data_IF_608857640717
#
_entry.id   IF_608857640717
#
_cell.length_a   1.000
_cell.length_b   1.000
_cell.length_c   1.000
_cell.angle_alpha   90.00
_cell.angle_beta   90.00
_cell.angle_gamma   90.00
#
_symmetry.space_group_name_H-M   'P 1'
#
loop_
_entity.id
_entity.type
_entity.pdbx_description
1 polymer ?
#
# COMPACT_ATOMS: atom_id res chain seq x y z
N UNK A 1 -8.69 -11.26 16.04
CA UNK A 1 -9.96 -10.80 16.24
C UNK A 1 -10.78 -11.43 16.22
N UNK A 2 -12.06 -12.19 17.34
CA UNK A 2 -13.09 -12.50 17.59
C UNK A 2 -14.28 -12.02 17.63
N UNK A 3 -15.51 -12.47 17.12
CA UNK A 3 -16.76 -11.47 17.23
C UNK A 3 -17.32 -12.16 18.49
N UNK A 4 -17.93 -10.79 18.97
CA UNK A 4 -18.41 -10.92 20.19
C UNK A 4 -17.65 -10.58 21.53
N UNK A 5 -16.40 -10.35 21.40
CA UNK A 5 -15.83 -10.62 22.62
C UNK A 5 -16.00 -9.06 22.66
N UNK A 6 -15.28 -8.64 24.18
CA UNK A 6 -15.09 -7.93 25.29
C UNK A 6 -13.93 -8.36 25.68
N UNK A 7 -13.48 -7.04 26.90
CA UNK A 7 -12.49 -6.92 27.09
C UNK A 7 -11.51 -7.93 28.29
N UNK A 8 -12.82 -8.55 28.84
CA UNK A 8 -12.58 -9.49 29.97
C UNK A 8 -12.13 -10.96 29.22
N UNK A 9 -12.46 -11.17 27.74
CA UNK A 9 -12.30 -12.35 27.11
C UNK A 9 -10.94 -12.04 26.79
N UNK A 10 -10.32 -10.86 26.51
CA UNK A 10 -9.00 -10.49 26.00
C UNK A 10 -8.50 -10.69 26.92
N UNK A 11 -8.56 -10.30 28.25
CA UNK A 11 -7.78 -10.88 29.03
C UNK A 11 -7.51 -12.01 29.83
N UNK A 12 -8.32 -12.80 29.54
CA UNK A 12 -8.42 -14.74 29.68
C UNK A 12 -7.64 -15.45 28.23
N UNK A 13 -7.65 -14.55 27.61
CA UNK A 13 -6.82 -14.84 26.06
C UNK A 13 -5.43 -14.60 25.83
N UNK A 14 -4.93 -14.25 26.85
CA UNK A 14 -3.52 -13.71 26.65
C UNK A 14 -2.63 -14.76 26.75
N UNK A 15 -2.77 -15.92 26.99
CA UNK A 15 -1.76 -17.02 26.90
C UNK A 15 -1.64 -17.65 25.04
N UNK A 16 -3.13 -17.58 25.20
CA UNK A 16 -3.15 -17.90 23.54
C UNK A 16 -2.38 -16.71 22.18
N UNK A 17 -2.81 -15.45 22.69
CA UNK A 17 -2.82 -14.27 21.97
C UNK A 17 -1.11 -13.90 21.73
N UNK A 18 -0.33 -14.22 23.02
CA UNK A 18 1.28 -14.14 23.06
C UNK A 18 1.64 -15.46 23.04
N UNK A 19 0.99 -16.91 22.97
CA UNK A 19 2.12 -17.82 22.74
C UNK A 19 3.59 -17.59 21.61
N UNK A 20 3.50 -17.20 20.61
CA UNK A 20 4.16 -16.72 19.45
C UNK A 20 5.58 -15.76 19.78
N UNK A 21 5.18 -15.48 21.61
CA UNK A 21 6.21 -14.45 21.55
C UNK A 21 5.95 -12.88 21.10
N UNK A 22 6.15 -12.06 21.80
CA UNK A 22 5.93 -10.70 22.04
C UNK A 22 5.83 -9.65 20.47
N UNK A 23 4.47 -9.51 20.02
CA UNK A 23 4.66 -8.78 18.91
C UNK A 23 5.19 -7.42 19.08
N UNK A 24 5.73 -6.56 18.10
CA UNK A 24 6.14 -4.85 17.67
C UNK A 24 5.59 -4.28 18.27
N UNK A 25 4.05 -4.39 17.87
CA UNK A 25 2.68 -3.45 18.60
C UNK A 25 1.26 -4.51 18.38
N UNK A 26 0.51 -4.01 19.40
CA UNK A 26 -0.48 -4.79 19.65
C UNK A 26 -1.20 -3.26 19.85
N UNK A 27 -2.33 -3.72 18.92
CA UNK A 27 -3.48 -2.95 18.25
C UNK A 27 -5.07 -3.19 19.62
N UNK A 28 -5.25 -2.38 20.04
CA UNK A 28 -6.54 -2.61 21.45
C UNK A 28 -7.69 -1.68 21.04
N UNK A 29 -8.56 -2.71 20.52
CA UNK A 29 -10.14 -2.11 20.08
C UNK A 29 -10.81 -3.24 20.81
N UNK A 30 -11.70 -2.54 21.83
CA UNK A 30 -12.76 -3.29 22.45
C UNK A 30 -13.84 -2.21 22.90
N UNK A 31 -14.68 -2.37 23.25
CA UNK A 31 -16.00 -1.53 24.18
C UNK A 31 -17.12 -1.78 23.54
N UNK A 32 -16.99 -2.06 21.92
CA UNK A 32 -18.72 -2.22 21.67
C UNK A 32 -19.96 -3.43 22.48
N UNK A 33 -19.57 -4.86 22.02
CA UNK A 33 -19.75 -5.57 22.96
C UNK A 33 -19.90 -5.40 24.90
N UNK A 34 -18.61 -4.74 24.57
CA UNK A 34 -18.84 -3.94 26.55
C UNK A 34 -19.92 -3.63 26.84
N UNK A 35 -20.15 -2.46 25.99
CA UNK A 35 -21.37 -1.82 26.16
C UNK A 35 -22.61 -2.07 26.06
N UNK A 36 -22.55 -3.42 25.28
CA UNK A 36 -23.91 -3.72 24.97
C UNK A 36 -24.14 -5.12 25.97
N UNK A 37 -23.26 -5.56 26.48
CA UNK A 37 -23.31 -6.56 27.28
C UNK A 37 -23.53 -5.95 28.89
N UNK A 38 -24.10 -4.56 28.95
CA UNK A 38 -24.50 -3.50 29.95
C UNK A 38 -23.22 -3.50 31.02
N UNK A 39 -22.01 -3.60 30.50
CA UNK A 39 -20.73 -3.02 31.42
C UNK A 39 -20.79 -1.73 31.66
N UNK A 40 -20.26 -1.03 33.23
CA UNK A 40 -20.43 0.14 33.74
C UNK A 40 -19.25 0.74 32.81
N UNK A 41 -19.13 2.31 32.76
CA UNK A 41 -17.80 2.91 32.11
C UNK A 41 -16.48 2.52 32.56
N UNK A 42 -17.19 2.49 34.37
CA UNK A 42 -16.15 2.36 35.43
C UNK A 42 -15.31 1.17 34.78
N UNK A 43 -16.25 -0.01 35.00
CA UNK A 43 -16.07 -1.35 34.97
C UNK A 43 -14.91 -1.55 33.83
N UNK A 44 -15.64 -1.13 32.70
CA UNK A 44 -14.64 -1.18 31.33
C UNK A 44 -13.17 -0.33 31.40
N UNK A 45 -13.23 0.91 31.92
CA UNK A 45 -12.18 1.83 32.05
C UNK A 45 -11.13 0.66 33.00
N UNK A 46 -11.41 0.35 34.38
CA UNK A 46 -10.39 -1.02 35.34
C UNK A 46 -10.38 -1.61 34.43
N UNK A 47 -10.79 -2.50 33.64
CA UNK A 47 -11.18 -4.18 33.09
C UNK A 47 -9.61 -3.46 31.93
N UNK A 48 -9.91 -2.37 31.03
CA UNK A 48 -9.15 -2.37 30.20
C UNK A 48 -7.52 -1.91 30.65
N UNK A 49 -7.39 -0.89 31.78
CA UNK A 49 -6.31 -0.45 32.07
C UNK A 49 -5.21 -1.83 32.70
N UNK A 50 -6.05 -2.97 33.74
CA UNK A 50 -5.78 -4.15 34.27
C UNK A 50 -5.21 -5.07 32.59
N UNK A 51 -5.88 -4.99 31.41
CA UNK A 51 -5.50 -5.41 30.08
C UNK A 51 -4.25 -5.25 29.67
N UNK A 52 -4.11 -3.70 29.33
CA UNK A 52 -2.86 -3.04 29.29
C UNK A 52 -1.31 -3.78 29.96
N UNK A 53 -1.80 -3.51 31.45
CA UNK A 53 -0.72 -3.70 32.13
C UNK A 53 -0.81 -5.97 32.22
N UNK A 54 -1.54 -6.84 31.88
CA UNK A 54 -0.96 -8.03 31.69
C UNK A 54 -0.77 -8.11 30.12
N UNK A 55 -0.90 -6.99 29.01
CA UNK A 55 0.04 -7.13 28.16
C UNK A 55 1.49 -6.77 28.11
N UNK A 56 1.62 -5.59 28.97
CA UNK A 56 3.11 -5.38 29.22
C UNK A 56 3.81 -6.53 30.02
N UNK A 57 3.13 -7.41 31.21
CA UNK A 57 3.59 -8.35 31.83
C UNK A 57 4.41 -9.32 30.92
N UNK A 58 2.97 -9.74 30.16
CA UNK A 58 3.28 -11.06 29.48
C UNK A 58 4.64 -10.62 28.16
N UNK A 59 4.44 -9.81 27.88
CA UNK A 59 5.12 -8.97 26.60
C UNK A 59 7.18 -8.50 27.32
N UNK A 60 6.83 -8.32 28.34
CA UNK A 60 8.03 -7.91 29.21
C UNK A 60 8.19 -6.69 28.71
N UNK A 61 7.45 -6.00 28.48
CA UNK A 61 7.50 -4.79 27.76
C UNK A 61 8.20 -4.60 26.70
N UNK A 62 8.04 -5.39 25.87
CA UNK A 62 8.70 -5.63 24.07
C UNK A 62 7.82 -5.08 23.22
N UNK A 63 6.42 -5.24 23.44
CA UNK A 63 5.74 -4.50 22.66
C UNK A 63 4.86 -2.66 22.86
N UNK A 64 5.36 -2.49 22.08
CA UNK A 64 4.45 -0.93 21.72
C UNK A 64 2.77 -1.38 22.16
N UNK A 65 2.13 -0.31 22.50
CA UNK A 65 0.53 -0.51 23.15
C UNK A 65 -0.33 0.38 22.24
N UNK A 66 -1.44 0.38 21.35
CA UNK A 66 -1.94 1.49 20.29
C UNK A 66 -3.17 1.29 20.91
N UNK A 67 -3.84 2.38 21.34
CA UNK A 67 -5.06 2.33 21.59
C UNK A 67 -6.25 2.48 20.80
N UNK A 68 -7.53 2.21 20.48
CA UNK A 68 -8.25 2.68 19.98
C UNK A 68 -9.89 3.10 20.62
N UNK A 69 -10.09 4.42 20.48
CA UNK A 69 -10.96 4.99 20.57
C UNK A 69 -12.02 4.19 20.06
N UNK A 70 -12.82 3.30 20.42
CA UNK A 70 -14.25 2.38 19.88
C UNK A 70 -14.78 3.34 19.46
N UNK A 71 -15.43 2.42 18.13
CA UNK A 71 -15.91 3.35 16.96
C UNK A 71 -17.69 3.47 17.45
N UNK A 72 -18.31 4.47 16.74
CA UNK A 72 -19.85 4.58 17.10
C UNK A 72 -20.81 3.50 16.35
N UNK A 73 -21.77 3.19 16.85
CA UNK A 73 -22.68 2.25 15.75
C UNK A 73 -23.88 3.46 14.73
N UNK A 74 -24.09 3.23 14.04
CA UNK A 74 -25.64 3.77 13.60
C UNK A 74 -26.62 3.94 14.05
N UNK A 75 -27.43 4.68 13.86
CA UNK A 75 -29.07 4.92 13.88
C UNK A 75 -28.95 5.74 15.44
N UNK A 76 -29.96 5.05 16.14
CA UNK A 76 -29.86 4.95 17.91
C UNK A 76 -28.33 4.91 18.71
N UNK A 77 -27.91 4.30 17.80
CA UNK A 77 -26.15 3.68 18.78
C UNK A 77 -25.13 4.70 18.72
N UNK A 78 -25.87 5.65 17.75
CA UNK A 78 -24.73 6.51 17.07
C UNK A 78 -24.09 7.37 18.42
N UNK A 79 -24.47 7.58 19.58
CA UNK A 79 -23.90 8.11 20.82
C UNK A 79 -23.71 6.83 22.21
N UNK A 80 -24.44 5.87 21.58
CA UNK A 80 -24.40 4.77 22.57
C UNK A 80 -23.12 4.69 23.18
N UNK A 81 -21.47 4.98 22.45
CA UNK A 81 -20.15 4.62 22.55
C UNK A 81 -19.32 6.27 23.06
N UNK A 82 -19.78 7.32 22.98
CA UNK A 82 -19.44 8.13 23.34
C UNK A 82 -18.50 8.13 24.81
N UNK A 83 -19.08 8.08 25.59
CA UNK A 83 -17.94 7.86 26.81
C UNK A 83 -17.27 6.58 26.91
N UNK A 84 -17.60 5.68 26.38
CA UNK A 84 -16.47 4.35 25.77
C UNK A 84 -15.55 4.86 24.94
N UNK A 85 -15.36 5.99 23.96
CA UNK A 85 -14.46 6.08 23.21
C UNK A 85 -13.61 7.22 24.36
N UNK A 86 -14.79 7.83 24.67
CA UNK A 86 -13.28 9.18 25.77
C UNK A 86 -12.73 8.20 27.17
N UNK A 87 -13.17 7.23 27.35
CA UNK A 87 -12.20 6.49 28.40
C UNK A 87 -10.99 5.99 27.43
N UNK A 88 -11.07 5.51 26.48
CA UNK A 88 -9.54 5.28 25.89
C UNK A 88 -8.91 6.26 25.58
N UNK A 89 -9.78 7.24 25.22
CA UNK A 89 -9.06 8.57 24.95
C UNK A 89 -7.98 8.93 26.34
N UNK A 90 -8.91 9.23 27.96
CA UNK A 90 -8.23 9.37 28.51
C UNK A 90 -7.20 8.80 29.16
N UNK A 91 -7.62 7.19 29.09
CA UNK A 91 -6.36 6.15 29.57
C UNK A 91 -5.35 6.33 28.78
N UNK A 92 -5.34 6.92 27.17
CA UNK A 92 -4.08 6.76 26.59
C UNK A 92 -3.21 7.94 27.21
N UNK A 93 -3.81 9.11 27.17
CA UNK A 93 -2.93 10.60 27.76
C UNK A 93 -2.77 9.88 28.85
N UNK A 94 -3.24 9.57 30.11
CA UNK A 94 -3.03 9.12 31.43
C UNK A 94 -2.21 8.11 31.73
N UNK A 95 -1.41 7.45 30.40
CA UNK A 95 -0.80 6.04 30.67
C UNK A 95 0.88 6.89 29.16
N UNK A 96 0.59 7.91 28.60
CA UNK A 96 1.68 8.46 27.93
C UNK A 96 1.62 7.53 26.75
N UNK A 97 0.05 7.06 26.05
CA UNK A 97 0.26 5.88 24.83
C UNK A 97 -0.64 6.76 24.06
N UNK A 98 -0.05 6.11 22.64
CA UNK A 98 -0.44 6.33 21.40
C UNK A 98 -2.12 5.82 20.97
N UNK A 99 -2.97 6.92 20.43
CA UNK A 99 -4.50 6.75 20.68
C UNK A 99 -5.20 7.01 19.32
N UNK A 100 -5.27 6.16 18.48
CA UNK A 100 -6.09 6.12 17.03
C UNK A 100 -7.90 6.38 17.04
N UNK A 101 -8.19 7.29 17.06
CA UNK A 101 -9.67 7.48 17.36
C UNK A 101 -10.36 7.93 15.99
N UNK A 102 -11.10 6.26 15.87
CA UNK A 102 -11.60 5.66 14.97
C UNK A 102 -13.14 6.08 15.36
N UNK A 103 -13.23 6.80 16.42
CA UNK A 103 -14.82 7.12 16.67
C UNK A 103 -14.76 8.57 16.16
N UNK A 104 -14.33 9.49 16.69
CA UNK A 104 -14.17 10.87 15.93
C UNK A 104 -13.78 10.74 14.28
N UNK A 105 -12.90 10.23 13.94
CA UNK A 105 -13.22 9.61 12.01
C UNK A 105 -14.72 9.68 11.44
N UNK A 106 -15.22 8.38 12.14
CA UNK A 106 -16.37 7.95 12.13
C UNK A 106 -17.55 9.00 12.41
N UNK A 107 -17.53 9.26 13.18
CA UNK A 107 -18.75 10.79 13.24
C UNK A 107 -18.21 11.89 12.76
N UNK A 108 -16.86 12.34 12.39
CA UNK A 108 -16.60 13.28 11.46
C UNK A 108 -17.34 13.29 9.80
N UNK A 109 -17.88 12.05 9.56
CA UNK A 109 -18.80 11.75 8.00
C UNK A 109 -20.12 12.20 8.70
N UNK A 110 -21.03 12.19 9.91
CA UNK A 110 -22.10 12.71 10.22
C UNK A 110 -23.21 11.28 10.26
N UNK A 111 -24.32 11.30 10.77
CA UNK A 111 -25.10 10.65 11.23
C UNK A 111 -25.96 9.75 9.96
N UNK A 112 -26.35 10.53 8.68
CA UNK A 112 -26.62 10.23 7.71
C UNK A 112 -25.16 9.58 6.75
N UNK A 113 -24.26 10.20 6.41
CA UNK A 113 -23.18 9.14 5.83
C UNK A 113 -22.82 7.94 6.79
N UNK A 114 -22.85 8.13 7.54
CA UNK A 114 -22.37 7.07 8.15
C UNK A 114 -22.56 5.67 8.09
N UNK A 115 -24.12 5.89 7.95
CA UNK A 115 -24.71 3.92 7.43
C UNK A 115 -24.28 3.69 6.17
N UNK A 116 -23.49 4.37 4.93
CA UNK A 116 -23.32 3.97 3.83
C UNK A 116 -22.06 3.48 4.19
N UNK A 117 -21.19 3.31 4.92
CA UNK A 117 -19.96 3.04 5.75
C UNK A 117 -20.18 1.78 6.77
N UNK A 118 -20.94 1.37 6.94
CA UNK A 118 -21.10 0.11 7.80
C UNK A 118 -22.33 -0.87 7.03
N UNK A 119 -21.86 -2.23 7.47
CA UNK A 119 -23.07 -3.20 7.22
C UNK A 119 -24.01 -3.51 7.69
N UNK A 120 -23.94 -3.13 8.89
CA UNK A 120 -24.83 -3.43 9.98
C UNK A 120 -24.79 -1.91 10.93
N UNK A 121 -25.26 -2.48 12.48
CA UNK A 121 -25.86 -1.10 13.11
C UNK A 121 -24.47 -1.14 13.81
N UNK A 122 -23.73 -2.13 13.74
CA UNK A 122 -22.18 -2.14 14.78
C UNK A 122 -20.83 -2.47 13.61
N UNK A 123 -21.10 -2.75 12.29
CA UNK A 123 -19.62 -3.48 12.03
C UNK A 123 -19.64 -2.45 10.52
N UNK A 124 -18.45 -1.78 10.01
CA UNK A 124 -17.86 -1.43 9.02
C UNK A 124 -18.06 -2.21 7.87
N UNK A 125 -18.57 -2.01 6.83
CA UNK A 125 -18.27 -2.37 5.60
C UNK A 125 -17.16 -2.31 5.13
N UNK A 126 -16.76 -3.08 3.58
CA UNK A 126 -15.64 -2.93 2.75
C UNK A 126 -15.43 -1.25 3.02
N UNK A 127 -16.15 -0.58 2.78
CA UNK A 127 -15.63 0.75 2.07
C UNK A 127 -15.67 1.60 3.98
N UNK A 128 -16.07 1.49 5.13
CA UNK A 128 -15.96 1.93 6.27
C UNK A 128 -14.27 0.83 6.76
N UNK A 129 -13.95 0.08 6.32
CA UNK A 129 -12.68 -0.55 6.68
C UNK A 129 -11.42 -0.09 5.59
N UNK A 130 -11.66 0.16 4.70
CA UNK A 130 -10.44 1.21 4.00
C UNK A 130 -10.77 2.48 4.61
N UNK A 131 -11.68 3.04 4.70
CA UNK A 131 -11.99 4.39 5.56
C UNK A 131 -10.52 4.10 6.91
N UNK A 132 -10.58 3.03 7.49
CA UNK A 132 -10.52 3.31 8.87
C UNK A 132 -8.86 2.67 8.26
N UNK A 133 -8.79 1.84 7.88
CA UNK A 133 -7.30 1.52 7.25
C UNK A 133 -6.10 2.66 6.64
N UNK A 134 -6.88 3.23 5.89
CA UNK A 134 -6.24 4.32 4.89
C UNK A 134 -5.74 5.42 6.10
N UNK A 135 -6.85 5.86 7.37
CA UNK A 135 -6.11 6.88 7.75
C UNK A 135 -5.46 6.24 8.94
N UNK A 136 -5.31 5.23 9.26
CA UNK A 136 -4.93 4.41 10.39
C UNK A 136 -3.09 4.35 10.08
N UNK A 137 -3.13 3.99 8.96
CA UNK A 137 -1.85 4.00 7.91
C UNK A 137 -1.27 5.40 8.29
N UNK A 138 -1.63 6.71 7.76
CA UNK A 138 -1.36 7.88 8.16
C UNK A 138 -0.94 8.12 9.13
N UNK A 139 -1.88 7.31 10.37
CA UNK A 139 -1.61 8.04 11.80
C UNK A 139 -0.31 7.21 11.52
N UNK A 140 -0.11 5.81 11.88
CA UNK A 140 1.26 5.14 12.27
C UNK A 140 2.23 5.69 11.50
N UNK A 141 2.25 6.08 10.40
CA UNK A 141 3.63 7.08 9.72
C UNK A 141 3.73 7.99 9.91
N UNK A 142 2.79 8.82 10.75
CA UNK A 142 3.21 10.30 11.47
C UNK A 142 3.71 9.95 12.60
N UNK A 143 3.14 8.92 13.62
CA UNK A 143 3.58 8.45 14.93
C UNK A 143 4.98 8.05 14.47
N UNK A 144 5.36 7.26 13.72
CA UNK A 144 6.92 6.71 13.47
C UNK A 144 7.51 7.50 13.11
N UNK A 145 7.29 8.89 12.64
CA UNK A 145 7.86 9.70 12.30
C UNK A 145 8.63 9.69 10.72
N UNK A 146 8.05 9.08 9.89
CA UNK A 146 8.37 8.29 8.71
C UNK A 146 8.20 9.39 7.70
N UNK A 147 9.00 10.00 7.04
CA UNK A 147 8.92 11.39 5.75
C UNK A 147 8.96 11.09 4.44
N UNK A 148 9.12 9.12 4.47
CA UNK A 148 8.86 8.71 2.81
C UNK A 148 8.10 9.14 2.06
N UNK A 149 7.66 9.31 0.79
CA UNK A 149 6.24 9.37 0.37
C UNK A 149 6.04 8.47 -0.06
N UNK A 150 4.35 8.47 0.56
CA UNK A 150 3.47 7.14 0.04
C UNK A 150 3.62 6.42 -1.31
N UNK A 151 4.24 5.26 -1.22
CA UNK A 151 4.11 4.56 -3.09
C UNK A 151 2.65 5.27 -3.22
N UNK A 152 2.51 5.37 -4.72
CA UNK A 152 1.65 5.21 -5.39
C UNK A 152 0.63 4.21 -5.37
N UNK A 153 -0.79 4.48 -5.05
CA UNK A 153 -1.79 3.04 -4.70
C UNK A 153 -1.40 2.11 -6.34
N UNK A 154 -1.78 1.05 -5.89
CA UNK A 154 -1.61 0.38 -7.26
C UNK A 154 -3.05 0.31 -8.26
N UNK A 155 -2.41 0.37 -9.34
CA UNK A 155 -3.42 0.82 -10.17
C UNK A 155 -3.98 -0.23 -10.97
N UNK A 156 -4.98 -0.88 -11.24
CA UNK A 156 -6.02 -1.76 -11.44
C UNK A 156 -6.72 -1.92 -12.86
N UNK A 157 -5.87 -2.56 -13.59
CA UNK A 157 -6.04 -3.22 -15.24
C UNK A 157 -7.27 -4.14 -14.76
N UNK A 158 -7.85 -4.54 -13.71
CA UNK A 158 -9.00 -5.31 -13.52
C UNK A 158 -10.43 -4.61 -14.01
N UNK A 159 -10.26 -3.12 -13.61
CA UNK A 159 -11.17 -2.49 -13.62
C UNK A 159 -11.47 -1.18 -15.14
N UNK A 160 -10.41 -1.15 -15.64
CA UNK A 160 -9.63 0.14 -16.70
C UNK A 160 -9.40 -0.62 -18.00
N UNK A 161 -8.95 -2.08 -17.90
CA UNK A 161 -8.67 -2.88 -19.22
C UNK A 161 -7.31 -1.69 -19.71
N UNK A 162 -7.10 -0.83 -18.92
CA UNK A 162 -5.59 -0.03 -20.16
C UNK A 162 -5.17 0.88 -19.38
N UNK A 163 -3.43 1.03 -19.01
CA UNK A 163 -3.15 1.88 -18.63
C UNK A 163 -1.91 2.47 -19.20
N UNK A 164 -2.18 3.89 -19.51
CA UNK A 164 -0.95 4.43 -20.64
C UNK A 164 -0.50 5.60 -19.84
N UNK A 165 0.93 6.09 -19.95
CA UNK A 165 2.05 7.15 -19.07
C UNK A 165 2.70 7.90 -21.14
N UNK A 166 2.41 9.23 -20.25
CA UNK A 166 2.64 9.84 -21.72
C UNK A 166 4.11 11.15 -20.87
N UNK A 167 4.62 10.66 -19.49
CA UNK A 167 5.69 11.49 -19.44
C UNK A 167 5.54 13.12 -19.77
N UNK A 168 4.21 13.82 -19.56
CA UNK A 168 4.20 15.08 -19.70
C UNK A 168 4.03 15.43 -18.61
N UNK A 169 4.39 15.17 -17.08
CA UNK A 169 4.48 15.62 -16.21
C UNK A 169 5.38 15.10 -15.23
N UNK A 170 5.31 15.14 -13.57
CA UNK A 170 6.45 14.77 -12.99
C UNK A 170 5.97 13.03 -13.01
N UNK A 171 7.17 12.50 -12.40
CA UNK A 171 6.82 10.98 -12.94
C UNK A 171 5.76 10.13 -11.78
N UNK A 172 4.92 10.18 -12.23
CA UNK A 172 3.27 10.07 -11.24
C UNK A 172 3.53 8.40 -11.41
N UNK A 173 3.64 7.62 -10.74
CA UNK A 173 3.65 6.36 -10.41
C UNK A 173 5.33 5.71 -10.73
N UNK A 174 6.04 6.25 -11.43
CA UNK A 174 6.99 5.50 -12.11
C UNK A 174 8.53 5.97 -11.23
N UNK A 175 9.16 5.04 -10.66
CA UNK A 175 10.32 5.20 -9.90
C UNK A 175 11.60 5.45 -10.48
N UNK A 176 12.07 6.57 -10.13
CA UNK A 176 13.30 6.74 -11.74
C UNK A 176 14.38 6.30 -10.86
N UNK A 177 15.77 5.41 -11.42
CA UNK A 177 17.00 5.26 -10.49
C UNK A 177 17.66 7.32 -10.63
N UNK A 178 18.81 6.25 -10.00
CA UNK A 178 19.83 8.09 -10.28
C UNK A 178 20.43 8.57 -11.51
N UNK A 179 20.03 7.48 -12.49
CA UNK A 179 20.61 7.50 -13.81
C UNK A 179 19.59 7.93 -15.17
N UNK A 180 18.44 7.89 -14.50
CA UNK A 180 16.85 7.75 -14.96
C UNK A 180 16.24 9.20 -14.99
N UNK A 181 15.81 9.63 -16.02
CA UNK A 181 15.23 11.34 -15.79
C UNK A 181 14.17 11.38 -16.99
N UNK A 182 13.19 12.31 -16.44
CA UNK A 182 12.14 13.01 -17.57
C UNK A 182 13.04 13.90 -18.48
N UNK A 183 12.87 13.94 -19.66
CA UNK A 183 13.70 14.82 -20.57
C UNK A 183 13.17 15.32 -21.52
N UNK A 184 13.08 16.97 -21.80
CA UNK A 184 12.81 17.56 -23.03
C UNK A 184 13.85 17.40 -23.84
N UNK A 185 14.76 17.05 -23.68
CA UNK A 185 15.99 16.77 -24.98
C UNK A 185 15.65 16.34 -26.58
N UNK A 186 14.78 15.16 -26.16
CA UNK A 186 14.35 14.00 -27.33
C UNK A 186 13.21 13.47 -26.80
N UNK A 187 12.16 14.25 -27.16
CA UNK A 187 10.94 13.52 -26.94
C UNK A 187 10.00 12.85 -28.07
N UNK A 188 8.76 11.86 -28.03
CA UNK A 188 8.64 10.70 -28.81
C UNK A 188 6.93 11.52 -29.31
N UNK A 189 6.34 11.30 -28.59
CA UNK A 189 4.82 11.96 -28.20
C UNK A 189 4.68 13.51 -27.33
N UNK A 190 4.19 14.56 -27.72
CA UNK A 190 4.61 15.15 -26.69
C UNK A 190 5.56 15.94 -26.72
N UNK A 191 6.52 16.50 -25.64
CA UNK A 191 7.20 17.13 -25.41
C UNK A 191 8.17 16.80 -24.34
N UNK A 192 8.14 15.22 -23.82
CA UNK A 192 9.23 14.77 -22.44
C UNK A 192 8.79 13.37 -22.65
N UNK A 193 10.01 12.48 -22.36
CA UNK A 193 10.22 11.20 -22.36
C UNK A 193 11.11 10.91 -21.60
N UNK A 194 10.83 9.73 -21.14
CA UNK A 194 11.73 8.94 -20.04
C UNK A 194 13.34 8.67 -20.91
N UNK A 195 14.52 9.05 -20.01
CA UNK A 195 15.50 9.01 -20.72
C UNK A 195 16.38 8.19 -19.57
N UNK A 196 16.94 7.19 -20.23
CA UNK A 196 18.18 6.35 -19.18
C UNK A 196 19.30 6.83 -19.93
N UNK A 197 20.56 7.55 -18.62
CA UNK A 197 21.70 7.38 -19.12
C UNK A 197 22.98 6.33 -19.20
N UNK A 198 23.60 5.63 -19.90
CA UNK A 198 24.60 4.79 -19.64
C UNK A 198 25.48 5.73 -19.79
N UNK A 199 26.90 5.80 -18.37
CA UNK A 199 28.20 6.43 -18.23
C UNK A 199 28.91 4.96 -18.70
N UNK A 200 30.20 5.12 -19.08
CA UNK A 200 30.91 4.28 -19.50
C UNK A 200 31.43 3.30 -18.49
N UNK A 201 31.30 3.23 -17.70
CA UNK A 201 31.39 2.66 -15.88
C UNK A 201 29.92 2.51 -15.08
N UNK A 202 29.22 1.82 -15.43
CA UNK A 202 28.14 1.36 -14.54
C UNK A 202 28.05 0.82 -13.03
N UNK A 203 27.74 0.93 -12.06
CA UNK A 203 28.12 0.28 -10.83
C UNK A 203 27.19 -0.92 -11.36
N UNK A 204 26.43 -0.56 -11.87
CA UNK A 204 24.93 -1.89 -11.61
C UNK A 204 23.91 -1.19 -12.53
N UNK A 205 22.98 -2.32 -13.04
CA UNK A 205 22.26 -1.51 -14.22
C UNK A 205 21.38 -0.58 -13.91
N UNK A 206 20.73 0.09 -15.03
CA UNK A 206 19.73 1.57 -14.79
C UNK A 206 18.68 1.05 -15.13
N UNK A 207 18.12 1.52 -14.11
CA UNK A 207 16.29 0.97 -14.20
C UNK A 207 15.41 2.20 -14.22
N UNK A 208 14.61 1.73 -14.88
CA UNK A 208 13.01 2.66 -14.08
C UNK A 208 11.87 2.26 -14.08
N UNK A 209 11.00 2.14 -13.72
CA UNK A 209 9.90 0.81 -13.05
C UNK A 209 8.61 1.97 -12.89
N UNK A 210 7.44 0.88 -13.46
CA UNK A 210 5.70 1.76 -12.80
C UNK A 210 5.69 1.46 -11.55
N UNK A 211 4.45 2.21 -11.33
CA UNK A 211 3.88 1.34 -10.19
C UNK A 211 3.37 0.49 -10.18
N UNK A 212 2.75 -0.24 -9.06
CA UNK A 212 2.46 -1.98 -9.21
C UNK A 212 1.16 -1.25 -9.72
N UNK A 213 0.53 -2.56 -10.41
CA UNK A 213 -0.33 -2.92 -11.43
C UNK A 213 -0.81 -4.48 -10.97
N UNK A 214 -2.32 -4.00 -10.54
CA UNK A 214 -2.96 -5.62 -10.74
C UNK A 214 -3.32 -5.73 -11.79
N UNK A 215 -3.51 -7.30 -11.81
CA UNK A 215 -3.49 -8.21 -12.98
C UNK A 215 -4.20 -9.63 -12.72
N UNK A 216 -4.94 -9.81 -13.60
CA UNK A 216 -5.97 -11.48 -13.40
C UNK A 216 -5.11 -12.07 -13.91
N UNK A 217 -5.05 -13.01 -12.59
CA UNK A 217 -4.18 -14.55 -12.89
C UNK A 217 -4.64 -15.22 -14.03
N UNK A 218 -3.91 -15.52 -14.85
CA UNK A 218 -4.11 -16.19 -16.06
C UNK A 218 -4.61 -15.66 -17.22
N UNK A 219 -4.94 -14.34 -17.23
CA UNK A 219 -4.87 -13.13 -18.14
C UNK A 219 -3.68 -12.77 -19.29
N UNK A 220 -4.07 -12.52 -20.43
CA UNK A 220 -3.19 -12.22 -21.24
C UNK A 220 -3.34 -10.46 -21.61
N UNK A 221 -2.27 -9.94 -21.33
CA UNK A 221 -1.80 -8.63 -21.37
C UNK A 221 -0.59 -8.62 -22.89
N UNK A 222 -1.12 -7.16 -23.62
CA UNK A 222 -0.46 -6.80 -24.37
C UNK A 222 0.78 -5.79 -23.59
N UNK A 223 1.64 -5.76 -24.11
CA UNK A 223 2.81 -4.60 -23.49
C UNK A 223 3.05 -3.61 -24.35
N UNK A 224 3.35 -2.45 -24.43
CA UNK A 224 4.23 -1.17 -25.37
C UNK A 224 4.49 -0.12 -25.17
N UNK A 225 5.78 0.30 -25.56
CA UNK A 225 6.26 1.63 -25.92
C UNK A 225 6.75 2.05 -27.32
N UNK A 226 6.77 3.91 -27.45
CA UNK A 226 7.96 3.98 -28.24
C UNK A 226 9.12 3.58 -27.57
N UNK A 227 9.90 3.80 -28.52
CA UNK A 227 11.42 3.63 -28.42
C UNK A 227 12.47 4.35 -29.30
N UNK A 228 13.28 5.13 -28.84
CA UNK A 228 14.57 5.52 -30.10
C UNK A 228 15.64 5.36 -28.74
N UNK A 229 16.88 4.81 -29.88
CA UNK A 229 17.69 4.27 -29.17
C UNK A 229 19.17 4.84 -29.94
N UNK A 230 19.50 5.36 -28.42
CA UNK A 230 20.79 6.56 -29.26
C UNK A 230 22.16 5.62 -28.35
N UNK A 231 22.16 4.50 -28.22
CA UNK A 231 23.14 3.66 -27.15
C UNK A 231 24.15 3.70 -28.28
N UNK A 232 25.60 3.64 -28.04
CA UNK A 232 26.84 3.58 -28.57
C UNK A 232 26.97 1.71 -28.82
N UNK A 233 26.59 1.32 -27.32
CA UNK A 233 26.99 -0.56 -27.37
C UNK A 233 26.29 -0.60 -25.84
N UNK A 234 25.67 -2.15 -26.08
CA UNK A 234 25.12 -2.74 -24.94
C UNK A 234 23.81 -2.93 -24.98
N UNK A 235 22.80 -3.50 -23.90
CA UNK A 235 21.51 -3.94 -24.38
C UNK A 235 20.57 -3.53 -23.59
N UNK A 236 19.33 -3.46 -24.01
CA UNK A 236 18.25 -2.87 -23.31
C UNK A 236 16.92 -3.35 -23.84
N UNK A 237 15.87 -3.11 -22.90
CA UNK A 237 14.71 -4.13 -23.06
C UNK A 237 13.32 -2.97 -22.29
N UNK A 238 12.19 -3.60 -22.59
CA UNK A 238 11.17 -3.28 -21.54
C UNK A 238 10.69 -4.71 -20.94
N UNK A 239 10.32 -4.82 -19.94
CA UNK A 239 9.91 -6.15 -19.17
C UNK A 239 9.07 -5.94 -18.26
N UNK A 240 8.05 -7.05 -18.01
CA UNK A 240 7.35 -7.43 -17.01
C UNK A 240 7.66 -8.38 -15.77
N UNK A 241 7.83 -7.01 -14.20
CA UNK A 241 8.64 -7.97 -13.02
C UNK A 241 7.06 -8.30 -12.73
N UNK A 242 6.93 -9.62 -12.23
CA UNK A 242 5.89 -10.03 -11.07
C UNK A 242 6.54 -9.28 -9.51
N UNK A 243 5.42 -9.10 -9.04
CA UNK A 243 5.47 -8.84 -7.52
C UNK A 243 4.90 -9.57 -6.67
N UNK A 244 6.15 -10.15 -5.59
CA UNK A 244 5.58 -11.23 -4.87
C UNK A 244 5.54 -10.33 -3.31
N UNK A 245 4.69 -10.15 -2.62
CA UNK A 245 4.27 -9.75 -1.28
C UNK A 245 4.70 -10.50 -0.07
N UNK A 246 6.21 -10.89 -0.27
CA UNK A 246 6.31 -11.16 0.92
C UNK A 246 7.02 -10.29 2.08
N UNK A 247 6.86 -11.06 3.50
CA UNK A 247 6.87 -10.06 4.58
C UNK A 247 8.03 -8.77 4.59
N UNK A 248 9.17 -9.15 3.47
CA UNK A 248 10.41 -7.82 3.71
C UNK A 248 10.24 -6.76 2.54
N UNK A 249 9.48 -6.42 1.81
CA UNK A 249 9.26 -5.38 0.99
C UNK A 249 8.81 -6.10 -0.29
N UNK A 250 7.98 -5.40 -1.78
CA UNK A 250 8.28 -5.54 -2.75
C UNK A 250 9.61 -5.46 -3.61
N UNK A 251 9.80 -7.54 -3.51
CA UNK A 251 10.49 -7.77 -4.56
C UNK A 251 10.11 -8.03 -5.39
N UNK A 252 11.19 -7.40 -6.70
CA UNK A 252 10.96 -8.10 -7.83
C UNK A 252 11.52 -9.09 -8.14
N UNK A 253 10.72 -10.17 -8.78
CA UNK A 253 10.86 -11.53 -9.08
C UNK A 253 12.22 -10.90 -10.07
N UNK A 254 13.13 -12.11 -9.62
CA UNK A 254 14.61 -11.77 -9.99
C UNK A 254 14.68 -12.52 -11.59
N UNK A 255 13.35 -13.05 -12.03
CA UNK A 255 13.55 -13.24 -13.69
C UNK A 255 12.19 -12.55 -14.18
N UNK A 256 12.12 -11.18 -14.42
CA UNK A 256 10.91 -10.42 -15.18
C UNK A 256 11.23 -10.55 -16.65
N UNK A 257 10.05 -10.99 -16.98
CA UNK A 257 9.57 -11.59 -18.40
C UNK A 257 10.01 -10.33 -19.92
N UNK A 258 10.78 -10.75 -20.65
CA UNK A 258 10.76 -9.77 -21.78
C UNK A 258 9.93 -9.31 -22.48
N UNK A 259 9.49 -8.00 -22.81
CA UNK A 259 8.32 -7.93 -23.63
C UNK A 259 9.34 -7.51 -25.13
N UNK A 260 9.94 -6.76 -25.00
CA UNK A 260 10.99 -6.88 -25.94
C UNK A 260 12.51 -6.79 -25.28
N UNK A 261 13.62 -6.70 -26.51
CA UNK A 261 14.87 -6.68 -26.35
C UNK A 261 15.42 -6.03 -27.11
N UNK A 262 16.56 -5.14 -27.56
CA UNK A 262 17.49 -4.50 -28.23
C UNK A 262 16.34 -4.29 -29.48
N UNK A 263 14.94 -4.22 -29.31
CA UNK A 263 14.21 -3.54 -30.49
C UNK A 263 14.18 -1.68 -30.11
N UNK A 264 14.05 -1.14 -31.35
CA UNK A 264 14.19 -0.04 -31.26
C UNK A 264 15.26 0.59 -32.53
N UNK A 265 14.70 1.27 -33.17
CA UNK A 265 15.08 2.64 -34.34
C UNK A 265 16.30 3.57 -33.59
N UNK A 266 17.66 3.35 -34.58
CA UNK A 266 18.72 4.36 -34.18
C UNK A 266 18.04 5.74 -34.25
N UNK A 267 18.58 6.66 -33.69
CA UNK A 267 18.01 7.72 -33.80
C UNK A 267 16.38 8.54 -34.25
N UNK A 268 15.59 7.28 -33.78
CA UNK A 268 14.02 7.23 -34.20
C UNK A 268 13.14 6.76 -33.45
N UNK A 269 11.82 7.29 -33.50
CA UNK A 269 11.10 6.84 -32.70
C UNK A 269 10.64 5.53 -33.48
N UNK A 270 10.31 4.41 -32.64
CA UNK A 270 9.44 3.19 -33.19
C UNK A 270 8.81 2.77 -31.99
N UNK A 271 7.68 2.06 -32.22
CA UNK A 271 6.70 1.43 -31.41
C UNK A 271 7.05 0.09 -31.29
N UNK A 272 7.56 -0.52 -30.37
CA UNK A 272 7.74 -1.63 -29.67
C UNK A 272 6.89 -2.69 -29.18
N UNK A 273 6.52 -3.87 -29.04
CA UNK A 273 5.31 -4.47 -28.63
C UNK A 273 5.49 -5.58 -28.37
N UNK A 274 4.79 -6.72 -26.91
CA UNK A 274 4.69 -7.93 -26.55
C UNK A 274 3.70 -8.27 -26.27
N UNK A 275 3.91 -9.52 -25.89
CA UNK A 275 2.35 -10.44 -24.92
C UNK A 275 3.10 -11.03 -23.65
N UNK A 276 2.18 -10.80 -22.87
CA UNK A 276 2.45 -11.68 -21.62
C UNK A 276 1.14 -12.19 -21.51
N UNK A 277 1.35 -13.31 -20.17
CA UNK A 277 0.44 -13.97 -19.50
C UNK A 277 0.74 -13.79 -18.22
N UNK A 278 -0.47 -13.26 -17.09
CA UNK A 278 0.05 -13.65 -16.06
C UNK A 278 0.05 -14.67 -15.34
N UNK A 279 1.00 -15.18 -14.74
CA UNK A 279 0.85 -16.56 -14.21
C UNK A 279 -0.59 -16.68 -13.15
N UNK A 280 -0.38 -17.92 -13.05
CA UNK A 280 -2.08 -18.42 -12.26
C UNK A 280 -1.70 -17.36 -10.83
N UNK A 281 -0.39 -17.83 -9.78
CA UNK A 281 -0.16 -16.91 -8.77
C UNK A 281 -0.13 -15.33 -8.85
N UNK A 282 -0.24 -15.07 -9.86
CA UNK A 282 0.40 -13.40 -10.00
C UNK A 282 -0.79 -12.48 -10.20
N UNK A 283 -0.85 -11.59 -9.41
CA UNK A 283 -2.04 -10.79 -9.17
C UNK A 283 -1.08 -9.39 -9.54
N UNK A 284 -0.12 -9.03 -9.43
CA UNK A 284 0.73 -7.47 -9.47
C UNK A 284 1.81 -7.86 -9.83
N UNK A 285 2.03 -6.95 -10.75
CA UNK A 285 3.24 -6.60 -12.04
C UNK A 285 3.59 -5.22 -11.84
N UNK A 286 5.00 -4.55 -12.47
CA UNK A 286 4.97 -3.71 -13.12
C UNK A 286 5.83 -3.97 -14.03
N UNK A 287 5.72 -2.48 -15.38
CA UNK A 287 6.37 -2.50 -16.07
C UNK A 287 8.08 -1.92 -15.83
N UNK A 288 8.94 -2.50 -16.06
CA UNK A 288 10.36 -2.23 -15.95
C UNK A 288 11.36 -1.84 -17.21
N UNK A 289 12.01 -0.31 -17.19
CA UNK A 289 13.10 -0.27 -18.42
C UNK A 289 14.23 -0.67 -17.67
N UNK A 290 15.29 -1.44 -18.27
CA UNK A 290 16.28 -1.59 -17.92
C UNK A 290 17.19 -1.52 -18.94
N UNK A 291 18.91 -1.15 -19.06
CA UNK A 291 19.82 -1.21 -19.81
C UNK A 291 20.83 -1.97 -18.78
N UNK A 292 21.81 -2.46 -19.54
CA UNK A 292 22.54 -3.16 -19.11
C UNK A 292 23.58 -2.75 -18.69
N UNK A 293 24.51 -3.01 -17.59
CA UNK A 293 25.56 -2.42 -17.18
C UNK A 293 26.87 -1.54 -17.53
N UNK A 294 27.18 -2.63 -18.75
CA UNK A 294 27.82 -2.53 -19.45
C UNK A 294 27.69 -1.95 -21.05
N UNK A 295 26.31 -1.08 -20.67
CA UNK A 295 25.74 -0.48 -21.96
C UNK A 295 26.54 1.31 -21.98
N UNK A 296 26.70 1.61 -22.96
CA UNK A 296 26.79 3.27 -23.35
C UNK A 296 26.32 4.14 -24.23
N UNK A 297 26.07 5.44 -23.70
CA UNK A 297 25.00 6.22 -24.32
C UNK A 297 24.03 6.65 -23.69
N UNK A 298 22.49 7.39 -24.62
CA UNK A 298 21.38 7.61 -24.22
C UNK A 298 20.13 6.08 -25.04
N UNK A 299 19.57 6.20 -24.10
CA UNK A 299 17.48 5.33 -24.85
C UNK A 299 16.99 6.34 -23.83
N UNK A 300 15.73 6.22 -24.98
CA UNK A 300 14.45 7.20 -24.76
C UNK A 300 13.37 6.20 -24.68
N UNK A 301 12.49 6.15 -23.94
CA UNK A 301 11.43 5.20 -24.01
C UNK A 301 10.22 6.84 -23.52
N UNK A 302 8.86 6.32 -24.45
CA UNK A 302 7.65 7.39 -24.45
C UNK A 302 6.43 6.43 -24.39
N UNK A 303 5.18 6.72 -24.36
CA UNK A 303 4.06 6.23 -24.27
C UNK A 303 4.30 4.99 -24.49
N UNK A 304 4.53 4.67 -22.91
CA UNK A 304 4.43 3.21 -22.35
C UNK A 304 2.27 3.13 -21.92
N UNK A 305 2.40 1.34 -23.19
CA UNK A 305 0.88 1.32 -22.61
C UNK A 305 1.28 -0.65 -21.92
N UNK A 306 0.42 -0.77 -20.92
CA UNK A 306 -0.08 -2.22 -21.01
C UNK A 306 -1.87 -2.28 -20.97
N UNK A 307 -2.25 -3.07 -21.92
CA UNK A 307 -3.75 -3.38 -21.66
C UNK A 307 -4.01 -4.68 -21.84
N UNK A 308 -5.17 -4.89 -21.54
CA UNK A 308 -5.89 -6.84 -21.04
C UNK A 308 -5.66 -6.69 -22.93
N UNK A 309 -5.96 -8.25 -23.51
CA UNK A 309 -5.35 -8.69 -24.85
C UNK A 309 -6.87 -9.88 -24.87
N UNK A 310 -7.42 -9.58 -25.51
CA UNK A 310 -8.60 -10.80 -25.79
C UNK A 310 -7.94 -11.88 -25.95
#
# INVERSE_FOLDING_TARGET
AVGGARVNDGRAWLQRDFAAGAPDLVCIWYGYNDKTSGNSRDYFRQSMSDYIDRIAAVTKGKSAVLLFATAPGTQGRFLMLDGYAQTMRDLAAERGLPCFDVHALLKGLGRQNLQSYMADMAHPNARGQQLIADHLAEYLVAQAGITTPRPPAPTDLTANDKIAWDFESAPAGWRLEKQASISGDFAGDGRRALKLSALENNPDHIRAWSEVIQVEPGKRYRVSSMVANRLASGAFGLFVASQDDGAGGATISFEPQAIFRNRGEADKWSREEGEFTAPKNVTKVRLLFWIDKNSHGDIYFDSPLIERAD
#
